data_IF_812120021730
#
_entry.id   IF_812120021730
#
_cell.length_a   1.000
_cell.length_b   1.000
_cell.length_c   1.000
_cell.angle_alpha   90.00
_cell.angle_beta   90.00
_cell.angle_gamma   90.00
#
_symmetry.space_group_name_H-M   'P 1'
#
loop_
_entity.id
_entity.type
_entity.pdbx_description
1 polymer ?
#
# COMPACT_ATOMS: atom_id res chain seq x y z
N UNK A 1 1.23 -12.84 -7.81
CA UNK A 1 1.72 -11.99 -6.29
C UNK A 1 -0.19 -11.31 -5.87
N UNK A 2 -0.33 -10.16 -6.35
CA UNK A 2 -1.38 -9.36 -6.65
C UNK A 2 -2.79 -9.65 -6.66
N UNK A 3 -3.07 -10.66 -6.97
CA UNK A 3 -4.08 -11.31 -6.82
C UNK A 3 -4.44 -12.29 -5.22
N UNK A 4 -3.47 -12.59 -5.01
CA UNK A 4 -3.55 -13.32 -3.46
C UNK A 4 -4.15 -12.73 -2.51
N UNK A 5 -5.74 -13.35 -1.75
CA UNK A 5 -5.93 -12.86 -0.78
C UNK A 5 -4.99 -12.21 0.47
N UNK A 6 -5.76 -10.94 1.02
CA UNK A 6 -4.88 -10.22 2.33
C UNK A 6 -4.81 -10.77 2.73
N UNK A 7 -5.44 -11.66 3.43
CA UNK A 7 -5.74 -12.98 4.80
C UNK A 7 -4.10 -14.26 4.38
N UNK A 8 -3.94 -14.24 3.68
CA UNK A 8 -3.09 -14.98 2.99
C UNK A 8 -1.45 -14.32 3.70
N UNK A 9 -1.68 -13.05 3.32
CA UNK A 9 -0.26 -12.08 3.97
C UNK A 9 -0.23 -11.77 5.41
N UNK A 10 -1.54 -11.99 5.95
CA UNK A 10 -1.77 -11.54 7.26
C UNK A 10 -0.97 -13.04 7.82
N UNK A 11 -1.38 -14.47 7.62
CA UNK A 11 -0.94 -15.72 7.88
C UNK A 11 0.66 -15.74 7.60
N UNK A 12 0.66 -15.09 6.64
CA UNK A 12 2.55 -15.14 6.28
C UNK A 12 3.33 -14.13 7.24
N UNK A 13 2.76 -12.94 7.79
CA UNK A 13 3.02 -11.80 8.82
C UNK A 13 3.12 -12.95 9.87
N UNK A 14 2.24 -13.48 9.98
CA UNK A 14 1.93 -14.08 11.52
C UNK A 14 2.72 -15.67 11.54
N UNK A 15 3.20 -16.20 10.79
CA UNK A 15 4.39 -17.25 10.63
C UNK A 15 5.53 -16.36 10.81
N UNK A 16 6.01 -15.65 9.96
CA UNK A 16 7.71 -15.24 9.67
C UNK A 16 7.87 -13.85 10.86
N UNK A 17 6.82 -12.94 10.84
CA UNK A 17 7.34 -11.87 11.83
C UNK A 17 7.39 -11.83 13.34
N UNK A 18 6.22 -12.80 13.22
CA UNK A 18 5.29 -12.50 14.99
C UNK A 18 6.04 -13.92 15.49
N UNK A 19 5.94 -15.18 14.66
CA UNK A 19 6.51 -16.39 15.41
C UNK A 19 8.01 -16.53 15.27
N UNK A 20 8.83 -16.91 13.98
CA UNK A 20 9.67 -16.97 13.95
C UNK A 20 10.86 -15.55 13.92
N UNK A 21 10.76 -14.67 13.47
CA UNK A 21 11.65 -13.38 14.49
C UNK A 21 11.00 -12.47 15.59
N UNK A 22 10.21 -13.25 16.42
CA UNK A 22 9.54 -13.43 17.70
C UNK A 22 9.07 -11.73 17.68
N UNK A 23 9.03 -11.07 17.04
CA UNK A 23 8.47 -9.38 16.79
C UNK A 23 7.47 -8.74 17.88
N UNK A 24 6.27 -10.32 17.73
CA UNK A 24 5.50 -10.72 18.65
C UNK A 24 4.44 -9.69 17.64
N UNK A 25 2.57 -9.34 18.22
CA UNK A 25 1.48 -9.01 17.95
C UNK A 25 1.84 -7.26 17.93
N UNK A 26 2.22 -6.70 16.88
CA UNK A 26 3.45 -5.23 16.63
C UNK A 26 2.98 -4.34 15.67
N UNK A 27 3.54 -3.10 16.11
CA UNK A 27 3.33 -2.06 14.77
C UNK A 27 4.31 -2.31 13.99
N UNK A 28 5.57 -2.95 14.00
CA UNK A 28 6.60 -3.43 13.15
C UNK A 28 6.23 -5.26 12.57
N UNK A 29 5.47 -5.98 13.03
CA UNK A 29 5.04 -6.89 12.21
C UNK A 29 3.67 -6.84 11.36
N UNK A 30 3.09 -6.13 11.96
CA UNK A 30 1.91 -5.19 10.91
C UNK A 30 2.10 -4.37 9.27
N UNK A 31 3.13 -3.77 9.90
CA UNK A 31 3.99 -2.68 9.22
C UNK A 31 4.79 -3.46 7.72
N UNK A 32 5.51 -4.58 8.29
CA UNK A 32 6.33 -5.54 7.38
C UNK A 32 5.40 -6.24 6.97
N UNK A 33 4.23 -6.55 6.87
CA UNK A 33 3.26 -7.50 6.37
C UNK A 33 2.63 -7.16 5.49
N UNK A 34 2.30 -5.52 5.66
CA UNK A 34 1.67 -4.16 4.71
C UNK A 34 2.65 -3.84 3.35
N UNK A 35 3.50 -3.87 3.87
CA UNK A 35 4.58 -3.37 3.23
C UNK A 35 4.79 -4.64 1.93
N UNK A 36 5.02 -5.86 2.52
CA UNK A 36 5.58 -6.67 2.03
C UNK A 36 3.66 -7.19 0.43
N UNK A 37 2.97 -6.75 1.33
CA UNK A 37 1.55 -7.03 0.41
C UNK A 37 1.84 -5.51 -0.86
N UNK A 38 2.09 -4.48 -0.39
CA UNK A 38 2.04 -3.23 -1.16
C UNK A 38 2.73 -3.43 -2.31
N UNK A 39 4.15 -4.20 -2.19
CA UNK A 39 5.38 -4.48 -3.19
C UNK A 39 5.31 -5.23 -3.82
N UNK A 40 4.12 -6.79 -3.72
CA UNK A 40 3.46 -7.01 -4.65
C UNK A 40 2.76 -6.32 -6.00
N UNK A 41 1.91 -5.45 -5.45
CA UNK A 41 1.12 -4.66 -6.12
C UNK A 41 1.91 -3.73 -6.52
N UNK A 42 2.77 -3.18 -6.35
CA UNK A 42 3.64 -1.86 -6.87
C UNK A 42 5.12 -2.51 -7.80
N UNK A 43 5.28 -3.67 -7.73
CA UNK A 43 6.09 -4.76 -8.50
C UNK A 43 5.39 -4.84 -9.91
N UNK A 44 3.51 -5.37 -9.72
CA UNK A 44 2.51 -5.37 -10.98
C UNK A 44 2.43 -4.24 -11.75
N UNK A 45 2.48 -2.97 -10.84
CA UNK A 45 1.96 -2.03 -11.75
C UNK A 45 3.05 -1.00 -12.14
N UNK A 46 3.99 -1.54 -11.54
CA UNK A 46 5.21 -0.68 -12.26
C UNK A 46 5.91 -1.81 -13.93
N UNK A 47 5.49 -2.64 -13.49
CA UNK A 47 5.99 -3.62 -14.49
C UNK A 47 4.88 -2.99 -15.91
N UNK A 48 3.99 -2.89 -15.49
CA UNK A 48 2.54 -2.35 -16.53
C UNK A 48 3.51 -1.20 -16.80
N UNK A 49 3.92 -0.54 -15.85
CA UNK A 49 4.18 1.24 -16.24
C UNK A 49 5.35 1.14 -17.36
N UNK A 50 6.49 0.47 -17.06
CA UNK A 50 7.25 0.05 -18.11
C UNK A 50 7.00 -0.88 -19.42
N UNK A 51 6.01 -1.84 -19.23
CA UNK A 51 5.85 -2.00 -20.56
C UNK A 51 4.53 -1.12 -21.74
N UNK A 52 4.26 -0.04 -20.71
CA UNK A 52 3.05 0.71 -21.71
C UNK A 52 4.01 1.96 -22.11
N UNK A 53 5.46 1.70 -22.26
CA UNK A 53 6.37 2.80 -23.20
C UNK A 53 6.42 1.98 -24.32
N UNK A 54 6.22 2.86 -25.51
CA UNK A 54 6.42 2.57 -26.69
C UNK A 54 7.09 1.98 -27.25
N UNK A 55 7.64 0.55 -28.05
CA UNK A 55 8.77 0.08 -28.28
C UNK A 55 9.48 0.67 -29.37
N UNK A 56 9.18 2.07 -30.28
CA UNK A 56 9.75 2.61 -30.94
C UNK A 56 11.07 3.65 -30.34
N UNK A 57 10.34 4.01 -29.12
CA UNK A 57 11.20 4.79 -28.27
C UNK A 57 12.92 3.75 -27.86
N UNK A 58 12.36 2.61 -27.60
CA UNK A 58 13.50 2.03 -27.37
C UNK A 58 14.36 1.51 -28.76
N UNK A 59 13.49 1.18 -29.33
CA UNK A 59 14.25 0.91 -30.88
C UNK A 59 15.34 2.11 -31.49
N UNK A 60 14.60 3.47 -31.70
CA UNK A 60 15.29 4.70 -32.00
C UNK A 60 16.26 5.01 -30.94
N UNK A 61 16.23 4.85 -29.98
CA UNK A 61 17.59 4.97 -29.01
C UNK A 61 18.37 4.41 -29.25
N UNK A 62 18.16 2.56 -29.37
CA UNK A 62 19.26 1.51 -29.66
C UNK A 62 19.51 1.69 -31.16
N UNK A 63 19.19 2.31 -31.87
CA UNK A 63 19.19 2.55 -33.77
C UNK A 63 20.29 4.05 -33.33
N UNK A 64 20.65 4.88 -32.64
CA UNK A 64 21.71 5.48 -31.99
C UNK A 64 22.58 5.42 -31.55
N UNK A 65 22.81 3.78 -31.25
CA UNK A 65 24.02 3.54 -30.57
C UNK A 65 24.01 3.65 -28.85
N UNK A 66 22.61 3.73 -28.65
CA UNK A 66 22.96 3.99 -27.30
C UNK A 66 23.02 2.45 -26.65
N UNK A 67 23.38 2.43 -25.54
CA UNK A 67 23.29 1.10 -24.80
C UNK A 67 21.79 0.28 -24.10
N UNK A 68 21.81 -0.94 -23.81
CA UNK A 68 20.36 -1.04 -23.17
C UNK A 68 20.14 -0.36 -22.10
N UNK A 69 21.14 -0.25 -21.02
CA UNK A 69 21.18 0.37 -19.95
C UNK A 69 20.77 1.93 -20.11
N UNK A 70 21.89 2.81 -20.78
CA UNK A 70 21.49 3.82 -21.81
C UNK A 70 19.89 4.17 -21.95
N UNK A 71 19.44 3.59 -22.58
CA UNK A 71 17.86 3.51 -22.91
C UNK A 71 17.10 3.41 -21.95
N UNK A 72 17.35 2.23 -20.86
CA UNK A 72 16.12 2.44 -19.56
C UNK A 72 16.61 3.36 -18.87
N UNK A 73 17.86 3.86 -18.57
CA UNK A 73 17.91 4.93 -18.02
C UNK A 73 17.22 6.28 -17.87
N UNK A 74 17.36 6.88 -19.36
CA UNK A 74 17.36 7.99 -19.91
C UNK A 74 15.99 8.50 -20.86
N UNK A 75 15.24 6.64 -21.43
CA UNK A 75 14.43 7.04 -21.76
C UNK A 75 13.10 6.25 -21.51
N UNK A 76 13.13 4.62 -20.88
CA UNK A 76 12.31 4.06 -20.31
C UNK A 76 12.10 4.47 -19.06
N UNK A 77 12.88 4.62 -18.16
CA UNK A 77 12.61 4.79 -16.89
C UNK A 77 11.73 6.05 -16.88
N UNK A 78 12.45 7.46 -17.14
CA UNK A 78 11.28 8.56 -16.77
C UNK A 78 10.30 8.83 -17.69
N UNK A 79 9.61 7.99 -18.77
CA UNK A 79 8.52 7.76 -19.26
C UNK A 79 7.34 7.01 -18.24
N UNK A 80 8.44 5.70 -17.84
CA UNK A 80 7.68 5.09 -17.18
C UNK A 80 6.96 5.53 -15.67
N UNK A 81 7.71 5.81 -14.95
CA UNK A 81 7.85 7.43 -13.71
C UNK A 81 6.61 7.60 -13.01
N UNK A 82 5.48 8.54 -13.92
CA UNK A 82 4.05 9.04 -13.06
C UNK A 82 3.41 7.58 -13.25
N UNK A 83 3.45 6.47 -14.06
CA UNK A 83 2.73 5.19 -14.11
C UNK A 83 3.41 4.67 -12.54
N UNK A 84 4.72 4.31 -12.16
CA UNK A 84 5.33 3.62 -11.07
C UNK A 84 4.59 4.53 -9.88
N UNK A 85 4.74 5.61 -10.00
CA UNK A 85 4.25 6.77 -8.64
C UNK A 85 2.79 6.50 -8.26
N UNK A 86 2.14 7.09 -9.41
CA UNK A 86 0.57 6.19 -9.16
C UNK A 86 0.28 4.41 -8.74
N UNK A 87 1.08 3.94 -9.09
CA UNK A 87 1.19 2.04 -8.69
C UNK A 87 1.40 2.44 -7.19
N UNK A 88 2.55 3.01 -6.81
CA UNK A 88 3.15 2.82 -5.74
C UNK A 88 1.85 4.08 -4.20
N UNK A 89 1.10 4.52 -4.53
CA UNK A 89 0.57 5.47 -3.53
C UNK A 89 -0.65 4.93 -3.67
N UNK A 90 -1.40 3.97 -5.01
CA UNK A 90 -2.73 3.10 -4.84
C UNK A 90 -2.10 2.13 -3.99
N UNK A 91 -1.03 1.17 -3.95
CA UNK A 91 -0.63 0.59 -3.10
C UNK A 91 -0.51 0.94 -1.33
N UNK A 92 -0.10 2.11 -1.38
CA UNK A 92 0.15 2.60 -0.22
C UNK A 92 -1.97 3.06 0.61
N UNK A 93 -2.34 3.11 -0.49
CA UNK A 93 -3.87 4.09 -0.71
C UNK A 93 -5.00 2.25 -0.22
N UNK A 94 -4.78 1.41 -0.58
CA UNK A 94 -5.49 0.36 -0.10
C UNK A 94 -4.52 -0.55 0.74
N UNK A 95 -3.20 -0.19 1.65
CA UNK A 95 -2.63 -0.50 2.75
C UNK A 95 -3.56 -0.03 4.01
N UNK A 96 -3.84 1.29 3.68
CA UNK A 96 -4.73 2.30 4.49
C UNK A 96 -5.86 1.61 5.43
N UNK A 97 -6.44 0.78 4.18
CA UNK A 97 -7.94 0.21 4.02
C UNK A 97 -7.79 -1.26 4.76
N UNK A 98 -7.05 -1.78 4.89
CA UNK A 98 -6.21 -3.30 5.00
C UNK A 98 -6.93 -3.58 6.50
N UNK A 99 -7.47 -4.75 6.79
CA UNK A 99 -8.27 -4.91 7.98
C UNK A 99 -7.73 -6.61 8.58
N UNK A 100 -7.77 -7.72 7.51
CA UNK A 100 -8.18 -8.83 7.87
C UNK A 100 -6.07 -8.85 8.11
N UNK A 101 -5.32 -8.43 7.57
CA UNK A 101 -3.15 -8.44 8.11
C UNK A 101 -2.99 -8.54 9.09
N UNK A 102 -3.71 -7.06 9.58
CA UNK A 102 -3.51 -6.13 10.53
C UNK A 102 -4.12 -6.93 11.96
N UNK A 103 -5.17 -7.43 11.64
CA UNK A 103 -5.90 -8.27 12.95
C UNK A 103 -5.32 -9.54 13.71
N UNK A 104 -4.18 -10.36 12.50
CA UNK A 104 -3.75 -11.71 12.49
C UNK A 104 -2.26 -10.75 13.04
N UNK A 105 -1.70 -9.47 13.26
CA UNK A 105 0.04 -9.36 13.54
C UNK A 105 0.11 -8.49 14.11
N UNK A 106 -0.92 -7.39 14.34
CA UNK A 106 -0.49 -6.05 14.90
C UNK A 106 -1.67 -5.62 15.90
N UNK A 107 -3.12 -6.20 15.62
CA UNK A 107 -3.57 -5.64 16.31
C UNK A 107 -4.06 -5.52 18.00
N UNK A 108 -4.36 -4.85 18.49
CA UNK A 108 -4.88 -5.23 20.28
C UNK A 108 -6.19 -4.92 20.30
N UNK A 109 -7.24 -5.84 20.65
CA UNK A 109 -8.60 -5.85 20.68
C UNK A 109 -8.90 -4.39 21.49
N UNK A 110 -8.11 -3.83 22.34
CA UNK A 110 -7.77 -2.70 22.97
C UNK A 110 -6.75 -2.43 23.93
N UNK A 111 -6.38 -0.86 22.75
CA UNK A 111 -5.36 -0.39 22.86
C UNK A 111 -5.67 1.31 24.02
N UNK A 112 -5.35 1.14 25.17
CA UNK A 112 -5.82 2.10 25.82
C UNK A 112 -4.18 3.25 25.65
N UNK A 113 -3.57 3.00 25.33
CA UNK A 113 -2.45 4.10 25.12
C UNK A 113 -1.85 4.05 23.54
N UNK A 114 -1.19 4.66 23.23
CA UNK A 114 -0.70 5.21 21.95
C UNK A 114 0.53 4.39 21.84
N UNK A 115 1.42 3.41 20.79
CA UNK A 115 2.47 2.66 20.76
C UNK A 115 3.22 3.82 21.36
N UNK A 116 4.38 3.40 21.99
CA UNK A 116 5.46 3.92 22.29
C UNK A 116 6.84 3.34 21.63
N UNK A 117 6.60 2.15 20.97
CA UNK A 117 7.63 1.32 20.41
C UNK A 117 7.42 0.91 19.67
N UNK A 118 7.95 0.59 18.45
CA UNK A 118 7.30 0.29 17.26
C UNK A 118 7.28 -1.79 17.57
N UNK A 119 7.51 -2.40 18.66
CA UNK A 119 7.50 -3.82 18.97
C UNK A 119 5.91 -3.53 19.71
N UNK A 120 5.41 -2.37 20.22
CA UNK A 120 4.15 -2.20 20.66
C UNK A 120 2.92 -2.76 19.72
N UNK A 121 1.94 -3.91 20.62
CA UNK A 121 0.58 -3.86 19.63
C UNK A 121 -0.05 -2.29 19.57
N UNK A 122 -0.81 -1.74 18.64
CA UNK A 122 -1.36 -1.01 18.32
C UNK A 122 -3.12 -0.78 17.69
N UNK A 123 -4.05 -0.34 17.73
CA UNK A 123 -5.66 0.09 17.35
C UNK A 123 -5.19 0.60 15.51
N UNK A 124 -5.52 -0.27 14.82
CA UNK A 124 -5.62 0.00 13.47
C UNK A 124 -7.20 0.85 13.12
N UNK A 125 -7.50 1.93 12.90
CA UNK A 125 -8.81 2.38 12.24
C UNK A 125 -9.92 1.40 11.36
N UNK A 126 -9.38 1.11 11.01
CA UNK A 126 -10.02 -0.32 9.55
C UNK A 126 -10.13 -1.52 11.04
N UNK A 127 -9.38 -1.97 11.78
CA UNK A 127 -9.71 -3.18 12.87
C UNK A 127 -10.57 -2.52 14.06
N UNK A 128 -10.57 -1.30 14.11
CA UNK A 128 -11.42 -0.89 15.22
C UNK A 128 -12.85 -0.70 14.62
N UNK A 129 -12.94 -0.19 13.45
CA UNK A 129 -14.68 -0.50 12.68
C UNK A 129 -14.76 -1.85 12.75
N UNK A 130 -14.12 -2.53 12.21
CA UNK A 130 -14.69 -3.97 12.37
C UNK A 130 -14.98 -4.61 13.85
N UNK A 131 -13.65 -3.95 14.39
CA UNK A 131 -14.50 -4.45 16.15
C UNK A 131 -15.63 -4.11 16.73
N UNK A 132 -16.13 -2.51 16.68
CA UNK A 132 -16.88 -2.05 17.03
C UNK A 132 -18.45 -2.19 16.59
N UNK A 133 -17.95 -2.70 14.99
CA UNK A 133 -19.34 -3.48 13.95
C UNK A 133 -19.45 -5.04 14.58
N UNK A 134 -18.56 -5.64 15.32
CA UNK A 134 -19.13 -6.83 15.44
C UNK A 134 -19.49 -7.57 16.63
N UNK A 135 -18.04 -6.93 17.27
CA UNK A 135 -17.98 -7.26 19.20
C UNK A 135 -18.28 -6.46 20.12
N UNK A 136 -18.66 -5.10 19.47
CA UNK A 136 -19.00 -3.93 20.49
C UNK A 136 -20.73 -3.28 20.46
N UNK A 137 -21.89 -4.13 20.52
CA UNK A 137 -23.36 -4.02 20.03
C UNK A 137 -23.64 -2.90 21.36
N UNK A 138 -22.95 -2.86 22.14
CA UNK A 138 -23.05 -1.36 23.64
C UNK A 138 -22.41 0.00 22.63
N UNK A 139 -21.53 -0.36 21.81
CA UNK A 139 -21.04 0.92 21.77
C UNK A 139 -22.11 1.30 20.48
N UNK A 140 -21.92 2.91 20.89
CA UNK A 140 -23.71 3.89 20.17
C UNK A 140 -22.80 3.82 18.75
N UNK A 141 -23.82 3.69 17.74
CA UNK A 141 -23.73 3.60 16.70
C UNK A 141 -23.15 4.65 15.92
N UNK A 142 -23.24 5.77 16.26
CA UNK A 142 -22.32 7.10 16.35
C UNK A 142 -21.42 7.18 15.95
N UNK A 143 -20.30 6.30 16.97
CA UNK A 143 -19.01 5.96 16.66
C UNK A 143 -18.62 4.95 15.75
N UNK A 144 -19.28 4.38 15.47
CA UNK A 144 -19.28 3.08 14.67
C UNK A 144 -19.07 3.55 12.72
N UNK A 145 -20.41 4.50 13.20
CA UNK A 145 -20.62 5.55 11.89
C UNK A 145 -19.48 6.61 11.52
N UNK A 146 -19.41 7.29 12.71
CA UNK A 146 -17.92 8.87 12.68
C UNK A 146 -16.71 7.62 12.08
N UNK A 147 -16.25 6.53 12.85
CA UNK A 147 -15.49 5.75 12.56
C UNK A 147 -15.23 5.08 10.84
N UNK A 148 -16.58 4.91 10.38
CA UNK A 148 -16.61 4.39 8.69
C UNK A 148 -16.12 5.44 8.21
N UNK A 149 -16.58 7.07 8.68
CA UNK A 149 -16.72 8.41 7.53
C UNK A 149 -14.89 8.55 7.91
N UNK A 150 -14.37 8.90 8.91
CA UNK A 150 -13.33 8.97 8.86
C UNK A 150 -12.22 8.24 8.39
N UNK A 151 -12.33 7.16 8.43
CA UNK A 151 -11.21 5.74 7.54
C UNK A 151 -11.96 6.42 5.76
N UNK A 152 -13.32 6.11 5.19
CA UNK A 152 -13.11 6.74 4.15
C UNK A 152 -12.86 8.24 3.69
N UNK A 153 -12.97 8.89 4.72
CA UNK A 153 -12.31 10.27 4.44
C UNK A 153 -10.48 10.22 4.00
N UNK A 154 -9.79 9.02 5.02
CA UNK A 154 -8.22 9.11 5.22
C UNK A 154 -7.96 8.25 3.79
N UNK A 155 -9.21 7.18 3.16
CA UNK A 155 -8.72 6.46 1.95
C UNK A 155 -8.95 7.66 0.90
N UNK A 156 -10.10 8.06 0.72
CA UNK A 156 -10.23 9.32 -0.18
C UNK A 156 -9.19 10.01 -0.53
N UNK A 157 -8.40 10.69 0.59
CA UNK A 157 -7.57 11.78 0.48
C UNK A 157 -6.16 11.35 -0.04
N UNK A 158 -5.81 9.86 0.52
CA UNK A 158 -4.76 9.02 -0.34
C UNK A 158 -5.39 8.94 -1.68
N UNK A 159 -6.60 8.59 -2.23
CA UNK A 159 -7.05 8.40 -3.79
C UNK A 159 -6.65 9.87 -4.39
N UNK A 160 -6.90 10.57 -4.17
CA UNK A 160 -7.08 12.46 -4.09
C UNK A 160 -5.48 12.65 -4.52
N UNK A 161 -4.81 12.52 -3.56
CA UNK A 161 -3.31 12.64 -3.69
C UNK A 161 -2.93 11.31 -5.08
N UNK A 162 -3.45 10.49 -4.96
CA UNK A 162 -2.61 9.56 -6.39
C UNK A 162 -3.20 10.68 -7.45
N UNK A 163 -4.38 10.33 -7.54
CA UNK A 163 -4.70 11.54 -9.26
C UNK A 163 -4.23 12.76 -9.55
N UNK A 164 -4.06 13.78 -8.35
CA UNK A 164 -3.18 14.61 -8.30
C UNK A 164 -1.67 14.66 -9.00
N UNK A 165 -1.29 13.76 -8.07
CA UNK A 165 0.26 13.19 -8.32
C UNK A 165 0.49 13.07 -10.07
N UNK A 166 -0.42 12.04 -10.49
CA UNK A 166 -0.70 11.54 -11.90
C UNK A 166 -1.33 13.13 -12.65
N UNK A 167 -2.34 13.47 -12.21
CA UNK A 167 -2.37 14.74 -13.53
C UNK A 167 -0.87 15.31 -13.87
N UNK A 168 -0.70 16.02 -12.76
CA UNK A 168 0.53 16.76 -12.80
C UNK A 168 1.67 16.24 -13.50
N UNK A 169 2.12 15.11 -13.47
CA UNK A 169 3.03 14.38 -13.77
C UNK A 169 2.64 14.31 -15.59
N UNK A 170 1.24 14.38 -15.96
CA UNK A 170 0.77 14.28 -17.25
C UNK A 170 0.55 15.51 -18.36
N UNK A 171 0.25 16.82 -17.53
CA UNK A 171 0.81 17.93 -17.68
C UNK A 171 2.53 18.24 -18.59
N UNK A 172 3.41 18.05 -17.44
CA UNK A 172 4.50 18.08 -17.62
C UNK A 172 5.03 17.64 -19.33
N UNK A 173 4.07 16.73 -19.64
CA UNK A 173 4.55 15.93 -20.95
C UNK A 173 4.39 16.73 -22.21
N UNK A 174 3.00 17.75 -22.14
CA UNK A 174 2.41 18.23 -23.18
C UNK A 174 3.39 19.07 -22.97
N UNK A 175 4.46 19.80 -22.65
CA UNK A 175 4.92 21.17 -23.40
C UNK A 175 6.51 20.85 -23.05
#
# INVERSE_FOLDING_TARGET
LAGVPSIVFGLFGLGLFVTILHFGLSLISASLTLASQALAMTITTSREAILSVPAEYREGSLALGATRWQTIRHIVLPRARPGILTGAVHALSRAAGETAPIMLVGAAFFAPRLPSSPLDPFMALPYHLYAAAQYLPEISSSITWGTALVLLMVVLSFNLVAVLIRHHARAERAT
#
